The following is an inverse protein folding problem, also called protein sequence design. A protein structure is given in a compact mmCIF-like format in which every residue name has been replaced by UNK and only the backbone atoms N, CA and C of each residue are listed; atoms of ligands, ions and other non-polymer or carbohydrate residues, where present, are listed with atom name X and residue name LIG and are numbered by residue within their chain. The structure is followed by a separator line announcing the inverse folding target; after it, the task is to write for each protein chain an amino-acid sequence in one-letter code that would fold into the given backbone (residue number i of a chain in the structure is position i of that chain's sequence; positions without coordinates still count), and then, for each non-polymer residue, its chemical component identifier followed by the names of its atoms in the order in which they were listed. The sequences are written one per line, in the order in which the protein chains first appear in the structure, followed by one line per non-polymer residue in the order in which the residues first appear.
data_IF_755827881226
#
_entry.id   IF_755827881226
#
_cell.length_a   1.000
_cell.length_b   1.000
_cell.length_c   1.000
_cell.angle_alpha   90.00
_cell.angle_beta   90.00
_cell.angle_gamma   90.00
#
_symmetry.space_group_name_H-M   'P 1'
#
loop_
_entity.id
_entity.type
_entity.pdbx_description
1 polymer ?
#
# COMPACT_ATOMS: atom_id res chain seq x y z
N UNK A 1 66.19 5.05 -20.42
CA UNK A 1 65.64 4.94 -18.78
C UNK A 1 64.47 5.85 -19.17
N UNK A 2 63.53 5.14 -18.86
CA UNK A 2 61.75 4.94 -18.97
C UNK A 2 61.76 4.80 -17.41
N UNK A 3 61.14 5.79 -16.70
CA UNK A 3 60.26 5.73 -15.34
C UNK A 3 58.93 5.02 -15.62
N UNK A 4 58.62 4.55 -15.02
CA UNK A 4 56.98 3.82 -15.07
C UNK A 4 56.13 4.52 -13.75
N UNK A 5 55.43 5.32 -14.39
CA UNK A 5 53.99 6.13 -13.29
C UNK A 5 53.47 4.73 -12.96
N UNK A 6 53.35 4.84 -11.56
CA UNK A 6 51.90 4.03 -10.90
C UNK A 6 50.85 4.24 -10.86
N UNK A 7 50.07 3.98 -11.43
CA UNK A 7 48.79 4.80 -11.50
C UNK A 7 47.79 4.07 -10.12
N UNK A 8 47.58 4.96 -9.22
CA UNK A 8 46.94 4.34 -8.05
C UNK A 8 45.28 4.26 -8.44
N UNK A 9 44.87 3.17 -8.62
CA UNK A 9 43.46 2.54 -8.75
C UNK A 9 42.73 3.13 -7.37
N UNK A 10 41.92 4.30 -7.59
CA UNK A 10 40.97 4.23 -6.63
C UNK A 10 40.00 3.56 -6.63
N UNK A 11 40.03 3.16 -5.51
CA UNK A 11 38.67 1.93 -5.32
C UNK A 11 37.76 2.84 -4.82
N UNK A 12 36.67 2.69 -6.32
CA UNK A 12 35.18 2.90 -5.86
C UNK A 12 34.57 2.49 -4.78
N UNK A 13 34.12 3.35 -3.71
CA UNK A 13 33.48 3.23 -2.58
C UNK A 13 32.51 2.44 -2.52
N UNK A 14 32.81 0.76 -1.65
CA UNK A 14 32.01 0.07 -1.32
C UNK A 14 30.61 0.61 -1.45
N UNK A 15 29.90 -0.03 -2.48
CA UNK A 15 27.85 0.32 -2.63
C UNK A 15 28.23 -0.87 -1.57
N UNK A 16 27.89 -0.41 -0.11
CA UNK A 16 27.41 -1.55 0.75
C UNK A 16 25.79 -1.88 0.28
N UNK A 17 25.53 -3.01 0.66
CA UNK A 17 24.26 -3.48 0.10
C UNK A 17 22.97 -2.74 0.97
N UNK A 18 22.79 -1.60 0.39
CA UNK A 18 21.81 -0.73 0.93
C UNK A 18 20.29 -2.46 0.66
N UNK A 19 19.94 -2.49 1.63
CA UNK A 19 18.92 -3.39 1.44
C UNK A 19 17.31 -2.56 0.90
N UNK A 20 16.47 -2.61 0.30
CA UNK A 20 15.36 -2.24 -0.08
C UNK A 20 14.71 -2.02 0.65
N UNK A 21 14.30 -0.33 1.19
CA UNK A 21 13.90 0.45 2.37
C UNK A 21 12.11 0.02 2.07
N UNK A 22 11.88 -0.95 3.10
CA UNK A 22 10.02 -1.75 2.94
C UNK A 22 9.00 -0.36 3.21
N UNK A 23 9.86 0.71 3.45
CA UNK A 23 8.74 1.82 3.53
C UNK A 23 8.22 2.52 2.28
N UNK A 24 9.11 2.16 1.12
CA UNK A 24 9.21 2.54 -0.08
C UNK A 24 8.13 1.43 -1.22
N UNK A 25 6.85 2.12 -1.28
CA UNK A 25 6.46 1.13 -2.37
C UNK A 25 6.13 1.59 -3.52
N UNK A 26 6.82 1.36 -4.66
CA UNK A 26 6.54 1.32 -6.05
C UNK A 26 4.79 1.09 -6.34
N UNK A 27 4.39 1.96 -7.37
CA UNK A 27 3.14 1.98 -8.12
C UNK A 27 3.15 1.17 -9.53
N UNK A 28 2.19 0.14 -9.88
CA UNK A 28 2.71 -0.67 -10.48
C UNK A 28 1.16 -0.14 -11.40
N UNK A 29 1.47 0.91 -11.98
CA UNK A 29 -0.19 1.50 -13.02
C UNK A 29 0.28 1.19 -14.34
N UNK A 30 0.06 0.26 -14.53
CA UNK A 30 0.16 -0.56 -16.07
C UNK A 30 -0.88 -1.07 -16.71
N UNK A 31 -0.99 -1.26 -17.48
CA UNK A 31 -2.29 -2.11 -18.07
C UNK A 31 -1.65 -3.28 -18.68
N UNK A 32 -0.24 -3.95 -19.21
CA UNK A 32 -0.04 -5.10 -19.02
C UNK A 32 1.21 -5.77 -18.51
N UNK A 33 1.19 -6.78 -18.11
CA UNK A 33 2.15 -7.41 -17.42
C UNK A 33 3.64 -7.53 -17.82
N UNK A 34 3.66 -7.19 -19.03
CA UNK A 34 5.44 -6.94 -19.82
C UNK A 34 6.18 -5.83 -18.97
N UNK A 35 5.12 -4.75 -19.32
CA UNK A 35 5.46 -3.56 -19.05
C UNK A 35 6.06 -4.17 -17.39
N UNK A 36 4.96 -4.34 -16.48
CA UNK A 36 5.71 -4.65 -15.08
C UNK A 36 6.45 -6.11 -15.10
N UNK A 37 7.23 -6.84 -15.65
CA UNK A 37 8.14 -7.25 -15.77
C UNK A 37 8.90 -6.69 -15.91
N UNK A 38 9.35 -5.83 -16.95
CA UNK A 38 10.01 -4.95 -17.20
C UNK A 38 10.84 -4.05 -15.56
N UNK A 39 9.79 -3.61 -15.51
CA UNK A 39 10.23 -2.42 -14.45
C UNK A 39 10.63 -3.60 -13.01
N UNK A 40 10.33 -4.19 -12.70
CA UNK A 40 10.61 -5.37 -11.96
C UNK A 40 11.98 -5.72 -12.05
N UNK A 41 12.27 -5.99 -13.08
CA UNK A 41 13.38 -6.16 -13.57
C UNK A 41 14.63 -5.27 -13.48
N UNK A 42 14.20 -4.10 -14.14
CA UNK A 42 15.27 -2.73 -14.22
C UNK A 42 15.64 -2.39 -12.74
N UNK A 43 14.64 -2.10 -11.32
CA UNK A 43 14.17 -2.03 -10.12
C UNK A 43 15.62 -3.25 -9.83
N UNK A 44 15.22 -3.99 -9.53
CA UNK A 44 15.94 -5.73 -9.43
C UNK A 44 15.83 -5.69 -7.36
N UNK A 45 17.01 -5.37 -7.45
CA UNK A 45 17.03 -5.66 -5.48
C UNK A 45 16.93 -3.95 -4.67
N UNK A 46 16.85 -2.87 -5.52
CA UNK A 46 16.62 -1.55 -5.40
C UNK A 46 15.01 -1.32 -4.44
N UNK A 47 14.15 -2.17 -4.94
CA UNK A 47 12.76 -2.32 -4.58
C UNK A 47 12.53 -3.51 -4.04
N UNK A 48 11.51 -3.49 -3.01
CA UNK A 48 11.32 -4.99 -2.16
C UNK A 48 9.83 -4.73 -2.36
N UNK A 49 9.11 -3.79 -2.44
CA UNK A 49 7.45 -3.78 -1.94
C UNK A 49 6.97 -3.16 -3.46
N UNK A 50 5.87 -3.50 -3.89
CA UNK A 50 5.10 -2.96 -4.67
C UNK A 50 3.42 -2.77 -4.96
N UNK A 51 2.74 -1.66 -4.96
CA UNK A 51 1.46 -1.19 -5.21
C UNK A 51 0.52 -2.01 -6.65
N UNK A 52 -0.16 -3.19 -6.32
CA UNK A 52 -1.18 -3.70 -7.70
C UNK A 52 -2.45 -2.99 -7.38
N UNK A 53 -2.53 -2.20 -7.95
CA UNK A 53 -4.04 -1.67 -8.48
C UNK A 53 -5.17 -1.84 -8.84
N UNK A 54 -6.18 -1.37 -9.12
CA UNK A 54 -7.15 -1.51 -10.16
C UNK A 54 -7.29 -1.65 -11.39
N UNK A 55 -6.53 -0.93 -11.75
CA UNK A 55 -5.98 -0.86 -13.19
C UNK A 55 -5.17 -2.22 -13.82
N UNK A 56 -4.05 -2.50 -13.46
CA UNK A 56 -3.33 -3.58 -13.35
C UNK A 56 -4.03 -5.00 -13.24
N UNK A 57 -4.63 -5.25 -11.97
CA UNK A 57 -5.25 -6.37 -11.55
C UNK A 57 -6.42 -7.07 -12.33
N UNK A 58 -7.15 -5.62 -12.97
CA UNK A 58 -8.52 -5.81 -14.16
C UNK A 58 -7.99 -6.26 -15.20
N UNK A 59 -6.73 -6.02 -15.70
CA UNK A 59 -6.52 -5.73 -16.98
C UNK A 59 -5.29 -7.42 -16.63
N UNK A 60 -4.04 -7.44 -16.31
CA UNK A 60 -3.42 -8.58 -16.06
C UNK A 60 -4.14 -9.65 -15.19
N UNK A 61 -5.23 -9.80 -14.24
CA UNK A 61 -5.88 -10.80 -13.76
C UNK A 61 -5.20 -11.10 -12.19
N UNK A 62 -5.54 -12.03 -11.98
CA UNK A 62 -4.68 -12.31 -10.11
C UNK A 62 -3.35 -12.58 -10.34
N UNK A 63 -3.10 -13.09 -11.28
CA UNK A 63 -1.59 -13.69 -11.42
C UNK A 63 -0.13 -12.64 -10.97
N UNK A 64 -0.72 -11.68 -11.44
CA UNK A 64 0.99 -10.41 -10.99
C UNK A 64 1.19 -10.49 -9.51
N UNK A 65 0.53 -11.44 -8.91
CA UNK A 65 0.36 -11.10 -7.09
C UNK A 65 1.58 -12.59 -6.78
N UNK A 66 1.17 -13.79 -7.63
CA UNK A 66 2.21 -14.84 -7.61
C UNK A 66 3.34 -14.58 -8.39
N UNK A 67 3.46 -13.35 -9.60
CA UNK A 67 4.31 -13.33 -10.13
C UNK A 67 5.15 -12.10 -9.36
N UNK A 68 4.49 -11.57 -8.47
CA UNK A 68 6.30 -10.85 -7.60
C UNK A 68 6.18 -11.93 -6.14
N UNK A 69 5.33 -12.44 -6.03
CA UNK A 69 5.48 -13.46 -4.78
C UNK A 69 6.45 -14.18 -4.94
N UNK A 70 6.60 -14.73 -6.35
CA UNK A 70 8.02 -15.10 -6.80
C UNK A 70 9.37 -14.82 -7.28
N UNK A 71 9.22 -13.78 -7.30
CA UNK A 71 10.89 -12.72 -7.23
C UNK A 71 11.03 -12.32 -5.68
N UNK A 72 10.28 -12.22 -4.75
CA UNK A 72 10.31 -12.26 -3.66
C UNK A 72 10.12 -10.87 -3.27
N UNK A 73 9.23 -10.56 -3.85
CA UNK A 73 8.60 -8.77 -3.39
C UNK A 73 7.63 -9.17 -3.07
N UNK A 74 7.25 -7.95 -1.80
CA UNK A 74 6.01 -7.42 -1.05
C UNK A 74 5.04 -6.96 -1.96
N UNK A 75 3.88 -7.23 -1.68
CA UNK A 75 2.85 -7.38 -1.98
C UNK A 75 1.31 -6.01 -1.72
N UNK A 76 1.37 -5.22 -1.98
CA UNK A 76 0.27 -4.03 -1.55
C UNK A 76 -1.02 -4.41 -2.47
N UNK A 77 -2.24 -5.26 -2.27
CA UNK A 77 -3.01 -5.29 -3.28
C UNK A 77 -3.89 -3.75 -2.84
N UNK A 78 -4.29 -2.87 -4.08
CA UNK A 78 -4.85 -1.83 -3.67
C UNK A 78 -6.18 -1.78 -4.09
N UNK A 79 -7.34 -2.49 -3.67
CA UNK A 79 -8.48 -2.69 -5.01
C UNK A 79 -9.53 -1.99 -3.83
N UNK A 80 -9.55 -1.48 -2.84
CA UNK A 80 -10.40 -0.87 -2.36
C UNK A 80 -11.46 -1.10 -2.02
N UNK A 81 -11.44 -2.43 -1.55
CA UNK A 81 -13.12 -2.99 -1.48
C UNK A 81 -14.39 -1.88 -0.53
N UNK A 82 -15.46 -1.95 -0.97
CA UNK A 82 -16.33 -0.89 -0.24
C UNK A 82 -17.39 -1.87 -0.43
N UNK A 83 -18.53 -2.32 0.09
CA UNK A 83 -19.73 -3.63 0.02
C UNK A 83 -20.18 -3.55 1.24
N UNK A 84 -21.18 -4.39 1.47
CA UNK A 84 -22.01 -4.66 2.36
C UNK A 84 -20.99 -5.50 3.10
N UNK A 85 -21.13 -5.63 4.80
CA UNK A 85 -20.05 -6.46 5.45
C UNK A 85 -19.57 -7.75 5.13
N UNK A 86 -20.14 -8.46 5.08
CA UNK A 86 -20.59 -10.25 4.48
C UNK A 86 -19.34 -10.24 3.04
N UNK A 87 -19.59 -9.36 2.14
CA UNK A 87 -19.15 -9.31 1.29
C UNK A 87 -17.65 -8.87 0.47
N UNK A 88 -17.55 -7.93 1.61
CA UNK A 88 -16.10 -7.79 1.96
C UNK A 88 -15.25 -8.31 2.05
N UNK A 89 -15.75 -8.80 3.50
CA UNK A 89 -14.65 -9.71 4.32
C UNK A 89 -14.61 -10.96 3.27
N UNK A 90 -15.92 -12.11 3.02
CA UNK A 90 -15.23 -12.44 1.66
C UNK A 90 -14.24 -12.53 0.55
N UNK A 91 -14.88 -11.00 0.28
CA UNK A 91 -13.72 -10.63 -0.82
C UNK A 91 -12.39 -10.68 -0.38
N UNK A 92 -12.35 -10.34 1.03
CA UNK A 92 -10.65 -10.23 1.33
C UNK A 92 -10.29 -11.41 1.57
N UNK A 93 -10.63 -12.44 2.33
CA UNK A 93 -10.77 -14.04 2.19
C UNK A 93 -10.68 -14.16 1.18
N UNK A 94 -10.75 -14.01 -0.08
CA UNK A 94 -10.60 -14.91 -1.68
C UNK A 94 -9.45 -14.06 -2.01
N UNK A 95 -8.83 -12.76 -1.44
CA UNK A 95 -7.63 -11.94 -1.57
C UNK A 95 -6.25 -12.20 -0.83
N UNK A 96 -6.54 -12.95 0.33
CA UNK A 96 -5.61 -13.41 1.02
C UNK A 96 -5.34 -14.73 0.36
N UNK A 97 -5.30 -15.18 -0.14
CA UNK A 97 -5.12 -16.52 -1.26
C UNK A 97 -4.39 -16.32 -2.10
N UNK A 98 -3.96 -14.95 -2.71
CA UNK A 98 -2.94 -14.55 -3.78
C UNK A 98 -1.75 -14.31 -2.88
N UNK A 99 -1.43 -14.26 -1.50
CA UNK A 99 -0.39 -13.89 -1.13
C UNK A 99 0.03 -13.13 -1.09
N UNK A 100 -1.14 -11.80 -1.08
CA UNK A 100 -0.41 -10.43 -1.03
C UNK A 100 -0.34 -9.93 0.41
N UNK A 101 0.69 -9.02 0.97
CA UNK A 101 1.18 -8.53 2.18
C UNK A 101 0.19 -7.62 2.93
N UNK A 102 -0.49 -6.88 2.07
CA UNK A 102 -1.39 -5.42 2.26
C UNK A 102 -2.56 -6.08 1.57
N UNK A 103 -3.80 -5.72 2.32
CA UNK A 103 -5.17 -5.37 1.67
C UNK A 103 -5.77 -4.38 2.35
N UNK A 104 -6.78 -3.80 1.09
CA UNK A 104 -7.61 -2.55 1.91
C UNK A 104 -8.81 -2.51 1.23
N UNK A 105 -9.70 -2.10 2.00
CA UNK A 105 -11.20 -1.62 2.53
C UNK A 105 -11.34 0.25 2.43
N UNK A 106 -12.28 0.26 2.00
CA UNK A 106 -12.51 1.79 2.41
C UNK A 106 -13.68 2.03 3.87
N UNK A 107 -12.70 3.11 4.39
CA UNK A 107 -13.00 3.09 6.16
C UNK A 107 -14.85 4.25 5.84
N UNK A 108 -15.14 4.63 4.86
CA UNK A 108 -16.61 5.05 5.03
C UNK A 108 -17.43 3.86 4.69
N UNK A 109 -17.44 2.61 4.73
CA UNK A 109 -17.96 1.93 4.99
C UNK A 109 -18.74 1.19 6.34
N UNK A 110 -17.68 2.10 7.25
CA UNK A 110 -18.21 1.92 8.84
C UNK A 110 -17.48 1.14 9.47
N UNK A 111 -18.04 0.87 10.83
CA UNK A 111 -17.46 -0.10 12.03
C UNK A 111 -17.43 -0.71 11.60
N UNK A 112 -18.91 -1.36 11.31
CA UNK A 112 -19.55 -2.85 10.86
C UNK A 112 -18.41 -3.63 10.02
N UNK A 113 -18.47 -3.09 8.50
CA UNK A 113 -18.13 -3.33 8.13
C UNK A 113 -16.25 -4.03 7.99
N UNK A 114 -15.20 -2.93 8.39
CA UNK A 114 -13.91 -3.31 8.75
C UNK A 114 -13.53 -4.23 9.93
N UNK A 115 -15.14 -4.23 10.70
CA UNK A 115 -14.72 -4.84 12.37
C UNK A 115 -15.09 -6.50 11.38
N UNK A 116 -16.13 -6.70 10.57
CA UNK A 116 -15.88 -7.90 10.29
C UNK A 116 -15.10 -8.03 9.16
N UNK A 117 -14.58 -7.77 8.53
CA UNK A 117 -13.32 -8.20 7.58
C UNK A 117 -12.45 -8.61 8.73
N UNK A 118 -11.83 -7.50 9.59
CA UNK A 118 -10.69 -7.61 10.48
C UNK A 118 -10.95 -9.52 11.03
N UNK A 119 -12.27 -9.34 11.63
CA UNK A 119 -12.75 -11.22 12.08
C UNK A 119 -12.30 -12.01 11.71
N UNK A 120 -13.14 -11.99 10.58
CA UNK A 120 -13.25 -13.10 9.11
C UNK A 120 -11.95 -13.25 8.55
N UNK A 121 -10.84 -12.30 8.02
CA UNK A 121 -9.79 -12.34 7.89
C UNK A 121 -8.39 -13.38 8.89
N UNK A 122 -8.38 -12.77 9.96
CA UNK A 122 -7.65 -13.39 11.35
C UNK A 122 -7.88 -15.07 11.27
N UNK A 123 -9.48 -15.03 11.13
CA UNK A 123 -9.98 -16.20 11.53
C UNK A 123 -9.43 -17.54 10.35
N UNK A 124 -9.90 -17.18 9.07
CA UNK A 124 -9.59 -17.86 7.85
C UNK A 124 -7.90 -18.12 7.76
N UNK A 125 -6.84 -17.03 8.23
CA UNK A 125 -5.58 -16.99 8.74
C UNK A 125 -5.46 -18.09 9.40
N UNK A 126 -5.56 -17.87 10.58
CA UNK A 126 -5.41 -18.81 11.49
C UNK A 126 -5.97 -20.38 11.11
N UNK A 127 -7.41 -20.70 10.75
CA UNK A 127 -7.90 -21.94 10.60
C UNK A 127 -6.68 -22.48 9.41
N UNK A 128 -6.35 -21.50 8.29
CA UNK A 128 -5.54 -21.81 7.11
C UNK A 128 -4.29 -22.30 7.73
N UNK A 129 -3.73 -21.57 8.86
CA UNK A 129 -2.13 -21.93 9.16
C UNK A 129 -1.59 -21.09 8.47
N UNK A 130 -2.33 -19.99 7.45
CA UNK A 130 -1.51 -18.72 6.46
C UNK A 130 -0.99 -17.66 7.34
N UNK A 131 -0.06 -16.73 6.97
CA UNK A 131 0.02 -15.39 7.41
C UNK A 131 -0.94 -14.80 7.14
N UNK A 132 -1.45 -13.63 7.77
CA UNK A 132 -2.86 -12.77 8.03
C UNK A 132 -2.16 -11.65 7.61
N UNK A 133 -2.38 -11.30 5.78
CA UNK A 133 -2.04 -10.08 5.35
C UNK A 133 -2.62 -8.99 6.50
N UNK A 134 -1.31 -7.08 6.68
CA UNK A 134 -2.35 -6.75 7.43
C UNK A 134 -3.50 -6.00 6.40
N UNK A 135 -4.28 -5.24 6.96
CA UNK A 135 -5.69 -5.17 6.88
C UNK A 135 -5.85 -3.61 6.86
N UNK A 136 -5.85 -2.33 5.86
CA UNK A 136 -5.70 -1.13 5.97
C UNK A 136 -7.17 -0.50 5.50
N UNK A 137 -7.23 0.87 5.58
CA UNK A 137 -8.42 1.14 5.69
C UNK A 137 -8.04 2.84 5.06
N UNK A 138 -8.80 3.20 3.58
CA UNK A 138 -8.73 4.06 2.41
C UNK A 138 -9.77 5.19 3.42
N UNK A 139 -9.40 6.66 3.94
CA UNK A 139 -9.52 7.70 4.96
C UNK A 139 -10.87 8.06 4.14
N UNK A 140 -9.86 9.43 3.18
CA UNK A 140 -10.76 9.91 2.00
C UNK A 140 -9.60 9.84 0.75
N UNK A 141 -10.06 9.92 -0.57
CA UNK A 141 -9.33 9.99 -1.85
C UNK A 141 -8.38 11.44 -2.10
N UNK A 142 -7.25 10.97 -1.74
CA UNK A 142 -6.47 12.60 -2.06
C UNK A 142 -6.82 13.34 -3.75
N UNK A 143 -7.55 12.63 -4.39
CA UNK A 143 -8.21 13.59 -5.17
C UNK A 143 -9.76 14.42 -5.03
N UNK A 144 -10.19 14.25 -4.17
CA UNK A 144 -11.53 15.18 -3.50
C UNK A 144 -10.76 16.29 -3.17
N UNK A 145 -11.35 17.38 -3.75
CA UNK A 145 -11.24 19.03 -3.35
C UNK A 145 -12.63 18.91 -2.53
N UNK A 146 -12.51 20.39 -2.23
CA UNK A 146 -13.53 21.19 -1.37
C UNK A 146 -14.75 21.08 -1.91
N UNK A 147 -14.98 21.37 -3.42
CA UNK A 147 -16.06 21.58 -4.13
C UNK A 147 -16.64 19.96 -3.79
N UNK A 148 -16.15 18.78 -4.54
CA UNK A 148 -16.16 18.17 -4.41
C UNK A 148 -16.77 17.55 -2.73
N UNK A 149 -16.05 17.48 -2.30
CA UNK A 149 -16.90 17.47 -0.50
C UNK A 149 -17.90 18.19 -0.07
N UNK A 150 -17.93 19.61 -0.64
CA UNK A 150 -19.28 20.05 -0.21
C UNK A 150 -20.18 19.20 -1.18
N UNK A 151 -19.92 18.76 -2.09
CA UNK A 151 -21.10 18.38 -3.01
C UNK A 151 -21.30 17.19 -2.81
N UNK A 152 -20.51 16.25 -1.56
CA UNK A 152 -21.31 15.42 -0.93
C UNK A 152 -21.62 15.38 0.28
N UNK A 153 -21.77 16.57 0.68
CA UNK A 153 -22.78 17.09 1.99
C UNK A 153 -22.39 17.37 3.04
N UNK A 154 -20.78 17.16 3.08
CA UNK A 154 -20.14 16.96 4.43
C UNK A 154 -19.98 18.34 5.11
N UNK A 155 -20.59 17.83 6.17
CA UNK A 155 -20.62 19.34 7.53
C UNK A 155 -19.09 19.56 8.05
N UNK A 156 -17.95 18.90 7.64
CA UNK A 156 -16.64 18.37 8.63
C UNK A 156 -15.61 19.05 7.34
N UNK A 157 -14.80 19.32 8.12
CA UNK A 157 -13.28 19.64 6.88
C UNK A 157 -12.91 17.93 6.33
N UNK A 158 -12.11 18.22 4.96
CA UNK A 158 -12.28 16.73 5.07
C UNK A 158 -10.68 16.03 5.91
N UNK A 159 -9.99 17.08 6.71
CA UNK A 159 -8.95 16.55 7.38
C UNK A 159 -9.66 16.21 8.99
N UNK A 160 -10.69 16.73 9.38
CA UNK A 160 -11.38 16.54 10.39
C UNK A 160 -12.35 14.88 10.34
N UNK A 161 -12.90 14.56 8.90
CA UNK A 161 -13.01 13.49 8.77
C UNK A 161 -12.28 12.18 8.52
N UNK A 162 -10.90 12.62 7.85
CA UNK A 162 -9.88 11.75 7.89
C UNK A 162 -9.44 10.87 8.99
N UNK A 163 -9.35 12.17 10.28
CA UNK A 163 -8.96 12.01 11.37
C UNK A 163 -10.37 10.91 12.49
N UNK A 164 -11.40 11.63 12.37
CA UNK A 164 -12.54 10.29 12.23
C UNK A 164 -12.82 8.83 11.75
N UNK A 165 -12.19 9.07 10.61
CA UNK A 165 -12.38 7.62 9.87
C UNK A 165 -10.81 6.81 10.24
N UNK A 166 -9.67 6.98 10.58
CA UNK A 166 -8.73 6.84 11.02
C UNK A 166 -8.70 6.21 12.66
N UNK A 167 -9.76 6.77 13.37
CA UNK A 167 -10.04 6.48 14.60
C UNK A 167 -10.81 5.54 14.22
N UNK A 168 -11.64 5.07 13.90
CA UNK A 168 -13.02 4.27 13.43
C UNK A 168 -11.82 3.02 12.98
N UNK A 169 -10.99 2.96 12.04
CA UNK A 169 -10.54 2.00 11.66
C UNK A 169 -9.59 0.90 12.37
N UNK A 170 -9.17 2.31 13.28
CA UNK A 170 -8.42 1.34 14.57
C UNK A 170 -8.91 1.14 15.56
N UNK A 171 -10.36 1.53 15.81
CA UNK A 171 -11.10 0.57 17.23
C UNK A 171 -11.84 -0.57 16.22
N UNK A 172 -12.30 -0.59 14.98
CA UNK A 172 -12.15 -1.94 14.35
C UNK A 172 -10.89 -2.95 14.39
N UNK A 173 -10.10 -2.45 14.86
CA UNK A 173 -8.95 -3.46 14.59
C UNK A 173 -8.14 -3.63 13.54
N UNK A 174 -8.41 -2.56 12.44
CA UNK A 174 -7.44 -2.42 11.19
C UNK A 174 -6.20 -2.29 11.45
N UNK A 175 -5.09 -2.35 10.72
CA UNK A 175 -3.47 -2.47 10.96
C UNK A 175 -3.16 -0.73 10.83
N UNK A 176 -3.77 -0.10 10.21
CA UNK A 176 -3.57 1.20 9.57
C UNK A 176 -4.55 1.50 8.51
N UNK A 177 -3.99 3.22 7.48
CA UNK A 177 -4.88 3.24 7.11
C UNK A 177 -4.23 4.19 5.67
N UNK A 178 -4.76 4.86 4.31
CA UNK A 178 -4.02 5.27 3.29
C UNK A 178 -4.73 6.58 3.60
N UNK A 179 -3.90 7.83 3.78
CA UNK A 179 -4.39 8.89 3.54
C UNK A 179 -3.16 9.89 3.06
N UNK A 180 -3.58 11.28 2.38
CA UNK A 180 -2.43 11.84 2.78
C UNK A 180 -1.46 12.28 3.27
N UNK A 181 -0.39 12.38 2.52
CA UNK A 181 0.74 13.00 3.66
C UNK A 181 0.17 14.48 4.24
N UNK A 182 -0.42 15.24 4.28
CA UNK A 182 -0.93 16.26 4.93
C UNK A 182 -1.12 15.99 6.17
N UNK A 183 -2.38 15.10 6.36
CA UNK A 183 -2.97 14.40 7.46
C UNK A 183 -2.10 13.24 8.58
N UNK A 184 -0.55 12.67 7.99
CA UNK A 184 0.01 12.06 8.47
C UNK A 184 0.41 12.53 10.03
N UNK A 185 0.35 13.40 10.11
CA UNK A 185 1.00 13.94 11.38
C UNK A 185 -0.44 14.24 12.76
N UNK A 186 -1.68 14.78 11.86
CA UNK A 186 -2.70 14.24 13.23
C UNK A 186 -3.16 13.20 12.78
N UNK A 187 -3.23 11.74 11.97
CA UNK A 187 -3.79 10.23 12.28
C UNK A 187 -2.28 9.86 13.15
N UNK A 188 -1.13 9.73 13.00
CA UNK A 188 0.02 9.96 13.85
C UNK A 188 -0.33 10.25 15.68
N UNK A 189 -1.11 11.51 15.87
CA UNK A 189 -1.26 11.70 17.13
C UNK A 189 -2.69 11.22 17.63
N UNK A 190 -3.87 10.92 16.57
CA UNK A 190 -4.87 10.49 17.07
C UNK A 190 -4.85 8.94 17.29
N UNK A 191 -4.11 8.21 16.72
CA UNK A 191 -3.96 6.92 16.52
C UNK A 191 -2.34 6.59 17.07
N UNK A 192 -1.53 6.80 17.27
CA UNK A 192 -0.70 6.77 18.11
C UNK A 192 1.13 6.09 17.27
N UNK A 193 1.84 5.53 18.05
CA UNK A 193 3.33 4.90 16.67
C UNK A 193 3.15 3.82 15.87
N UNK A 194 2.13 2.97 16.79
CA UNK A 194 2.22 1.29 16.09
C UNK A 194 1.06 1.19 14.90
N UNK A 195 0.37 2.11 14.53
CA UNK A 195 -0.79 2.39 13.55
C UNK A 195 0.22 2.80 12.34
N UNK A 196 -0.39 1.84 11.44
CA UNK A 196 0.03 1.90 9.75
C UNK A 196 -0.32 3.29 9.12
N UNK A 197 0.75 3.74 8.31
CA UNK A 197 0.03 5.10 7.41
C UNK A 197 0.29 5.00 6.38
N UNK A 198 -0.12 4.73 4.79
CA UNK A 198 0.70 4.43 3.67
C UNK A 198 -0.28 6.00 2.85
N UNK A 199 0.83 6.82 2.61
CA UNK A 199 0.92 7.98 1.92
C UNK A 199 0.65 7.83 0.32
N UNK A 200 -0.19 7.97 -0.51
CA UNK A 200 0.00 7.51 -1.69
C UNK A 200 0.65 9.28 -2.20
N UNK A 201 0.77 9.37 -3.51
CA UNK A 201 0.77 9.97 -4.03
C UNK A 201 2.30 11.12 -4.21
N UNK A 202 3.16 10.82 -3.49
CA UNK A 202 4.42 11.01 -3.20
C UNK A 202 5.14 11.47 -4.37
N UNK A 203 5.34 12.79 -4.74
CA UNK A 203 6.54 13.09 -5.64
C UNK A 203 7.54 13.76 -5.87
N UNK A 204 8.66 12.91 -6.20
CA UNK A 204 10.03 13.84 -5.64
C UNK A 204 10.08 15.67 -6.24
N UNK A 205 10.58 16.37 -5.49
CA UNK A 205 10.72 17.94 -6.54
C UNK A 205 11.36 17.67 -7.49
N UNK A 206 10.84 18.31 -8.40
CA UNK A 206 10.64 18.43 -10.50
C UNK A 206 10.54 17.11 -10.75
N UNK A 207 9.25 15.91 -10.42
CA UNK A 207 8.82 15.13 -11.14
C UNK A 207 7.30 15.69 -11.59
N UNK A 208 7.26 15.04 -13.15
CA UNK A 208 5.62 15.97 -13.42
C UNK A 208 4.64 14.97 -12.63
N UNK A 209 3.41 15.72 -12.63
CA UNK A 209 2.47 15.17 -12.54
C UNK A 209 1.39 14.28 -13.28
#
# INVERSE_FOLDING_TARGET
MAGAAVSNGGLLPNMEDKMADDRLIVALDFHDIDDVVALVAELGDSVSFYKVGMELFYSAGAEVVPFLKNHNKKVFLDLKLHDIPNTAAEGLCSLMFQGADILNVHASGGYTMMKTAVDRLHALAEKKGMPCPKLIAVTILTSINEEDWAGLGMQCTIREQVVRLAKLAKSAGMDGVVASPQEAAAIREACGPGFMIVTPGVRPAGASV
#
